data_IF_730278976879
#
_entry.id   IF_730278976879
#
_cell.length_a   1.000
_cell.length_b   1.000
_cell.length_c   1.000
_cell.angle_alpha   90.00
_cell.angle_beta   90.00
_cell.angle_gamma   90.00
#
_symmetry.space_group_name_H-M   'P 1'
#
loop_
_entity.id
_entity.type
_entity.pdbx_description
1 polymer ?
#
# COMPACT_ATOMS: atom_id res chain seq x y z
N UNK A 1 -18.50 -14.60 23.11
CA UNK A 1 -17.12 -13.92 22.58
C UNK A 1 -17.43 -13.35 20.93
N UNK A 2 -17.93 -14.47 20.46
CA UNK A 2 -18.16 -14.09 18.57
C UNK A 2 -18.19 -12.53 18.63
N UNK A 3 -19.49 -12.31 19.00
CA UNK A 3 -20.47 -11.12 18.25
C UNK A 3 -19.45 -9.81 18.69
N UNK A 4 -18.62 -9.75 19.97
CA UNK A 4 -17.75 -8.81 20.27
C UNK A 4 -16.32 -8.29 19.25
N UNK A 5 -15.94 -9.54 18.45
CA UNK A 5 -15.19 -9.85 17.47
C UNK A 5 -15.26 -9.50 16.67
N UNK A 6 -16.78 -9.97 15.98
CA UNK A 6 -17.43 -9.37 14.69
C UNK A 6 -17.95 -7.91 14.53
N UNK A 7 -18.45 -7.28 15.75
CA UNK A 7 -18.63 -5.85 15.77
C UNK A 7 -17.03 -4.93 15.72
N UNK A 8 -16.27 -5.55 16.43
CA UNK A 8 -14.72 -4.37 16.02
C UNK A 8 -14.87 -4.80 14.61
N UNK A 9 -14.65 -5.96 14.04
CA UNK A 9 -14.24 -5.89 12.48
C UNK A 9 -14.75 -5.20 11.90
N UNK A 10 -16.05 -5.11 12.03
CA UNK A 10 -17.26 -3.78 11.59
C UNK A 10 -16.76 -1.98 11.85
N UNK A 11 -17.04 -2.22 12.97
CA UNK A 11 -16.23 -0.82 13.44
C UNK A 11 -15.00 -0.53 12.48
N UNK A 12 -13.94 -1.70 12.14
CA UNK A 12 -13.10 -1.12 11.15
C UNK A 12 -13.19 -0.90 10.18
N UNK A 13 -14.44 -1.39 9.49
CA UNK A 13 -14.61 -1.45 7.64
C UNK A 13 -15.33 -0.29 7.47
N UNK A 14 -16.07 0.32 8.08
CA UNK A 14 -17.39 1.21 8.33
C UNK A 14 -16.19 3.04 7.83
N UNK A 15 -15.51 2.95 8.49
CA UNK A 15 -14.32 4.24 7.96
C UNK A 15 -13.82 3.46 6.92
N UNK A 16 -13.71 2.48 6.22
CA UNK A 16 -13.01 2.27 5.14
C UNK A 16 -13.98 2.62 3.91
N UNK A 17 -15.05 2.18 4.19
CA UNK A 17 -16.18 2.34 3.08
C UNK A 17 -16.95 4.04 3.53
N UNK A 18 -16.75 4.60 4.51
CA UNK A 18 -16.94 5.86 4.05
C UNK A 18 -16.20 6.64 3.00
N UNK A 19 -14.41 6.20 3.46
CA UNK A 19 -13.79 6.76 2.32
C UNK A 19 -13.87 6.14 1.30
N UNK A 20 -14.31 5.09 0.72
CA UNK A 20 -14.64 4.54 -0.82
C UNK A 20 -15.93 5.43 -0.87
N UNK A 21 -16.54 5.83 -0.80
CA UNK A 21 -18.03 6.59 -0.73
C UNK A 21 -17.51 8.33 -1.24
N UNK A 22 -16.88 8.52 -0.45
CA UNK A 22 -16.17 9.95 -0.70
C UNK A 22 -15.16 9.83 -1.70
N UNK A 23 -14.25 9.20 -1.64
CA UNK A 23 -12.74 9.64 -2.39
C UNK A 23 -12.34 7.89 -3.68
N UNK A 24 -13.29 6.92 -3.17
CA UNK A 24 -12.87 5.73 -3.40
C UNK A 24 -13.94 5.54 -5.15
N UNK A 25 -14.32 6.53 -5.77
CA UNK A 25 -15.08 6.67 -7.03
C UNK A 25 -16.57 5.97 -6.79
N UNK A 26 -17.37 5.42 -5.50
CA UNK A 26 -18.24 4.01 -5.00
C UNK A 26 -19.60 5.38 -5.29
N UNK A 27 -19.46 6.68 -5.70
CA UNK A 27 -20.42 7.74 -5.89
C UNK A 27 -20.52 8.42 -6.83
N UNK A 28 -19.83 7.70 -8.50
CA UNK A 28 -19.81 8.24 -9.30
C UNK A 28 -20.04 6.79 -10.10
N UNK A 29 -20.94 6.75 -9.77
CA UNK A 29 -21.46 4.96 -11.23
C UNK A 29 -21.74 5.75 -12.25
N UNK A 30 -20.85 5.14 -13.02
CA UNK A 30 -21.42 5.65 -14.61
C UNK A 30 -22.10 3.95 -15.60
N UNK A 31 -22.33 3.52 -14.68
CA UNK A 31 -23.18 2.47 -15.04
C UNK A 31 -24.53 2.59 -14.86
N UNK A 32 -25.59 2.16 -15.78
CA UNK A 32 -26.63 2.07 -15.45
C UNK A 32 -27.64 1.18 -14.76
N UNK A 33 -28.45 1.16 -13.86
CA UNK A 33 -29.46 0.17 -13.14
C UNK A 33 -28.05 -0.32 -11.99
N UNK A 34 -29.42 -1.05 -11.71
CA UNK A 34 -28.82 -1.62 -10.20
C UNK A 34 -27.68 -2.90 -10.51
N UNK A 35 -27.71 -3.74 -11.42
CA UNK A 35 -26.38 -4.68 -12.09
C UNK A 35 -25.23 -3.40 -12.47
N UNK A 36 -25.74 -2.17 -12.74
CA UNK A 36 -24.41 -1.35 -12.71
C UNK A 36 -23.96 -1.08 -11.58
N UNK A 37 -24.81 -0.66 -10.27
CA UNK A 37 -24.33 -0.53 -8.56
C UNK A 37 -23.70 -1.33 -8.30
N UNK A 38 -23.99 -2.49 -8.36
CA UNK A 38 -23.15 -3.87 -8.31
C UNK A 38 -21.64 -3.66 -8.56
N UNK A 39 -21.71 -3.78 -10.09
CA UNK A 39 -20.33 -3.70 -10.43
C UNK A 39 -19.45 -2.43 -9.97
N UNK A 40 -19.87 -1.54 -10.29
CA UNK A 40 -19.04 -0.23 -9.34
C UNK A 40 -18.85 -0.73 -7.94
N UNK A 41 -19.71 -0.99 -7.15
CA UNK A 41 -19.18 -1.33 -6.13
C UNK A 41 -18.21 -2.45 -5.65
N UNK A 42 -17.97 -3.35 -6.26
CA UNK A 42 -17.24 -4.57 -6.87
C UNK A 42 -15.79 -3.68 -7.16
N UNK A 43 -15.85 -3.21 -8.35
CA UNK A 43 -14.60 -2.43 -8.78
C UNK A 43 -14.37 -1.89 -8.20
N UNK A 44 -14.82 -0.42 -7.45
CA UNK A 44 -14.14 0.22 -6.25
C UNK A 44 -13.51 -0.29 -5.24
N UNK A 45 -13.78 -1.13 -4.66
CA UNK A 45 -13.33 -2.50 -3.69
C UNK A 45 -12.20 -2.74 -4.29
N UNK A 46 -12.08 -3.32 -4.98
CA UNK A 46 -11.05 -3.81 -6.02
C UNK A 46 -9.94 -2.64 -6.52
N UNK A 47 -10.59 -2.14 -6.44
CA UNK A 47 -9.65 -0.83 -7.26
C UNK A 47 -8.78 -0.43 -5.80
N UNK A 48 -9.41 -0.35 -4.87
CA UNK A 48 -9.04 0.11 -3.25
C UNK A 48 -8.16 -1.15 -2.71
N UNK A 49 -7.85 -1.90 -2.83
CA UNK A 49 -7.38 -3.23 -2.32
C UNK A 49 -6.11 -3.19 -3.24
N UNK A 50 -6.07 -2.65 -4.78
CA UNK A 50 -4.36 -2.80 -5.57
C UNK A 50 -4.09 -1.42 -5.43
N UNK A 51 -5.28 -0.40 -4.84
CA UNK A 51 -4.07 0.95 -4.32
C UNK A 51 -3.42 0.58 -3.05
N UNK A 52 -3.75 -0.29 -2.34
CA UNK A 52 -2.88 -1.09 -1.11
C UNK A 52 -1.92 -1.67 -1.92
N UNK A 53 -1.99 -2.36 -2.30
CA UNK A 53 -0.67 -3.28 -2.90
C UNK A 53 0.27 -2.70 -3.43
N UNK A 54 -0.05 -1.75 -4.11
CA UNK A 54 0.78 -1.19 -4.48
C UNK A 54 1.48 0.08 -3.88
N UNK A 55 1.22 0.27 -2.65
CA UNK A 55 2.31 1.05 -1.75
C UNK A 55 2.85 0.18 -1.08
N UNK A 56 2.24 -1.33 -0.50
CA UNK A 56 3.23 -1.79 -0.01
C UNK A 56 4.11 -2.62 -0.77
N UNK A 57 4.17 -3.19 -2.20
CA UNK A 57 5.38 -3.11 -3.06
C UNK A 57 5.74 -1.83 -3.44
N UNK A 58 5.80 -1.17 -3.31
CA UNK A 58 6.65 0.48 -3.17
C UNK A 58 7.60 0.51 -2.26
N UNK A 59 7.00 0.64 -1.02
CA UNK A 59 7.19 0.24 0.16
C UNK A 59 8.47 -0.90 0.39
N UNK A 60 8.26 -2.36 -0.01
CA UNK A 60 9.13 -3.40 -0.23
C UNK A 60 10.60 -2.90 -1.19
N UNK A 61 9.84 -2.88 -2.40
CA UNK A 61 11.11 -2.41 -3.54
C UNK A 61 11.69 -1.25 -2.76
N UNK A 62 11.17 0.02 -2.57
CA UNK A 62 12.50 0.98 -1.68
C UNK A 62 13.34 0.06 -0.15
N UNK A 63 12.59 -0.22 0.28
CA UNK A 63 13.61 -1.48 1.35
C UNK A 63 14.18 -2.28 1.10
N UNK A 64 14.04 -2.91 -0.35
CA UNK A 64 15.43 -3.40 -0.76
C UNK A 64 16.67 -3.00 -1.67
N UNK A 65 16.56 -1.46 -2.40
CA UNK A 65 16.83 -1.06 -2.85
C UNK A 65 17.88 -0.47 -2.02
N UNK A 66 17.31 -0.21 -0.91
CA UNK A 66 18.53 0.90 0.58
C UNK A 66 19.01 -0.58 0.93
N UNK A 67 18.98 -1.29 0.97
CA UNK A 67 19.51 -2.91 1.86
C UNK A 67 20.45 -2.79 0.73
N UNK A 68 20.35 -3.43 -0.51
CA UNK A 68 21.26 -3.38 -2.08
C UNK A 68 22.35 -2.48 -1.60
N UNK A 69 21.55 -1.18 -1.75
CA UNK A 69 22.77 0.42 -1.70
C UNK A 69 23.89 0.24 -0.61
N UNK A 70 23.28 -0.21 0.55
CA UNK A 70 23.97 -0.63 1.94
C UNK A 70 25.15 -0.95 2.20
N UNK A 71 24.89 -2.54 1.10
CA UNK A 71 26.11 -3.31 0.98
C UNK A 71 26.79 -3.10 -0.19
N UNK A 72 27.21 -1.96 -0.15
CA UNK A 72 28.46 -1.83 -1.08
C UNK A 72 29.46 -1.08 0.00
N UNK A 73 30.24 -2.17 -0.59
CA UNK A 73 31.88 -1.69 0.28
C UNK A 73 32.26 -0.28 0.29
N UNK A 74 32.84 0.52 0.83
CA UNK A 74 33.66 1.92 0.24
C UNK A 74 34.90 1.58 -0.92
N UNK A 75 35.47 1.90 -1.97
CA UNK A 75 36.72 1.43 -2.14
C UNK A 75 37.19 1.92 -1.28
N UNK A 76 38.19 1.26 -0.26
CA UNK A 76 38.79 1.59 0.58
C UNK A 76 40.08 2.52 -0.04
N UNK A 77 40.07 3.92 -0.96
CA UNK A 77 41.27 4.29 -1.01
C UNK A 77 42.13 4.66 0.00
N UNK A 78 42.53 3.41 1.00
CA UNK A 78 44.02 3.76 1.44
C UNK A 78 44.53 3.63 0.67
N UNK A 79 45.57 4.83 -0.04
CA UNK A 79 46.93 5.33 -0.41
C UNK A 79 47.82 4.93 0.76
N UNK A 80 48.49 4.09 1.01
CA UNK A 80 49.56 3.83 2.14
C UNK A 80 50.06 5.06 1.75
N UNK A 81 50.18 6.08 3.02
CA UNK A 81 51.31 6.96 3.24
C UNK A 81 52.67 5.81 3.59
N UNK A 82 53.52 5.69 3.02
CA UNK A 82 55.48 5.45 3.05
C UNK A 82 56.17 6.47 3.34
N UNK A 83 55.94 6.99 4.66
CA UNK A 83 56.67 8.27 5.38
C UNK A 83 57.28 7.95 6.25
N UNK A 84 58.69 7.56 6.27
CA UNK A 84 59.82 7.23 7.42
C UNK A 84 60.45 5.72 7.69
N UNK A 85 61.30 6.34 7.23
CA UNK A 85 62.33 5.24 8.13
C UNK A 85 63.50 5.27 7.37
#
# INVERSE_FOLDING_TARGET
PTIRRELRRRTAIEPVIGHMKTDGHLGRNFLLGFDGDAINAILAGAGHNLRLLRRWLIRLLCAIFTWLSAARPSPDLRLPNYHIA
#
